data_IF_403206868371
#
_entry.id   IF_403206868371
#
_cell.length_a   1.000
_cell.length_b   1.000
_cell.length_c   1.000
_cell.angle_alpha   90.00
_cell.angle_beta   90.00
_cell.angle_gamma   90.00
#
_symmetry.space_group_name_H-M   'P 1'
#
loop_
_entity.id
_entity.type
_entity.pdbx_description
1 polymer ?
#
# COMPACT_ATOMS: atom_id res chain seq x y z
N UNK A 1 -3.47 -6.00 -8.01
CA UNK A 1 -2.97 -5.51 -6.43
C UNK A 1 -4.31 -5.60 -6.04
N UNK A 2 -4.10 -5.54 -4.20
CA UNK A 2 -4.87 -4.99 -3.25
C UNK A 2 -4.57 -4.09 -2.32
N UNK A 3 -5.03 -3.48 -1.88
CA UNK A 3 -4.83 -2.63 -0.61
C UNK A 3 -5.78 -3.04 0.18
N UNK A 4 -5.02 -3.38 1.60
CA UNK A 4 -5.58 -3.85 2.78
C UNK A 4 -5.07 -2.48 3.69
N UNK A 5 -6.08 -2.29 4.68
CA UNK A 5 -5.60 -1.06 5.73
C UNK A 5 -6.33 -1.80 7.38
N UNK A 6 -5.22 -1.72 8.05
CA UNK A 6 -5.82 -2.04 9.29
C UNK A 6 -6.01 -0.75 10.45
N UNK A 7 -7.20 -0.59 10.34
CA UNK A 7 -6.95 0.94 11.61
C UNK A 7 -6.45 1.12 12.93
N UNK A 8 -6.93 -0.32 13.19
CA UNK A 8 -6.57 -0.70 14.79
C UNK A 8 -5.33 -0.57 15.08
N UNK A 9 -4.24 -0.78 13.88
CA UNK A 9 -2.72 -1.37 13.77
C UNK A 9 -2.34 0.16 13.69
N UNK A 10 -3.14 0.61 12.59
CA UNK A 10 -2.37 1.92 11.50
C UNK A 10 -1.50 1.42 10.47
N UNK A 11 -1.69 0.19 10.03
CA UNK A 11 -1.31 -0.03 9.48
C UNK A 11 -2.11 -0.60 7.43
N UNK A 12 -1.01 -0.27 6.84
CA UNK A 12 -1.35 -0.90 5.16
C UNK A 12 -0.61 -2.18 4.53
N UNK A 13 -1.18 -2.60 3.85
CA UNK A 13 -0.20 -3.32 2.89
C UNK A 13 -0.93 -3.25 1.62
N UNK A 14 0.07 -3.17 0.77
CA UNK A 14 0.45 -3.07 -0.79
C UNK A 14 0.57 -4.09 -1.46
N UNK A 15 -0.45 -5.06 -1.75
CA UNK A 15 -0.17 -6.37 -2.71
C UNK A 15 0.13 -6.05 -3.91
N UNK A 16 1.23 -6.41 -4.32
CA UNK A 16 1.34 -5.55 -5.92
C UNK A 16 1.03 -6.91 -6.67
N UNK A 17 1.32 -8.36 -6.13
CA UNK A 17 1.39 -9.82 -6.99
C UNK A 17 1.40 -10.78 -5.62
N UNK A 18 0.86 -12.23 -5.96
CA UNK A 18 0.90 -13.33 -4.95
C UNK A 18 1.85 -13.46 -4.44
N UNK A 19 2.94 -13.89 -3.49
CA UNK A 19 3.82 -14.11 -3.19
C UNK A 19 4.30 -15.81 -3.83
N UNK A 20 5.10 -15.56 -4.02
CA UNK A 20 6.09 -16.96 -4.52
C UNK A 20 6.72 -17.47 -3.46
N UNK A 21 7.44 -18.93 -3.87
CA UNK A 21 8.75 -19.04 -2.60
C UNK A 21 9.91 -18.10 -2.70
N UNK A 22 10.52 -17.88 -1.87
CA UNK A 22 11.86 -16.67 -1.74
C UNK A 22 11.41 -15.37 -2.01
N UNK A 23 10.60 -15.39 -0.97
CA UNK A 23 10.09 -13.45 -1.03
C UNK A 23 10.56 -12.94 0.26
N UNK A 24 11.58 -12.33 0.48
CA UNK A 24 11.95 -11.62 1.72
C UNK A 24 11.20 -10.27 2.15
N UNK A 25 11.14 -10.03 3.33
CA UNK A 25 10.74 -8.42 3.63
C UNK A 25 12.59 -8.03 4.05
N UNK A 26 12.40 -7.00 3.11
CA UNK A 26 13.43 -5.62 3.54
C UNK A 26 12.68 -4.60 4.40
N UNK A 27 13.63 -4.39 5.89
CA UNK A 27 12.79 -3.30 6.22
C UNK A 27 13.60 -2.19 6.17
N UNK A 28 13.13 -1.03 5.43
CA UNK A 28 13.79 0.23 5.07
C UNK A 28 14.14 1.21 5.99
N UNK A 29 12.93 1.19 7.21
CA UNK A 29 13.37 2.04 8.18
C UNK A 29 11.86 1.80 9.29
N UNK A 30 11.51 2.34 10.64
CA UNK A 30 10.49 1.97 11.53
C UNK A 30 8.91 2.06 10.84
N UNK A 31 9.26 2.72 9.71
CA UNK A 31 7.55 2.82 9.09
C UNK A 31 7.07 1.90 8.02
N UNK A 32 8.65 1.35 7.38
CA UNK A 32 8.70 0.96 5.45
C UNK A 32 9.14 -0.37 6.01
N UNK A 33 8.27 -1.42 5.24
CA UNK A 33 8.71 -2.85 4.47
C UNK A 33 8.39 -2.83 3.37
N UNK A 34 9.09 -4.22 2.68
CA UNK A 34 8.93 -4.45 1.31
C UNK A 34 9.30 -5.57 1.34
N UNK A 35 8.00 -6.66 0.58
CA UNK A 35 8.45 -7.90 0.44
C UNK A 35 9.01 -7.85 -1.13
N UNK A 36 10.35 -8.53 -1.53
CA UNK A 36 10.80 -8.27 -2.54
C UNK A 36 11.52 -10.12 -2.64
N UNK A 37 12.22 -10.40 -3.71
CA UNK A 37 12.51 -11.64 -4.61
C UNK A 37 13.95 -11.25 -4.71
N UNK A 38 14.67 -12.14 -5.19
CA UNK A 38 16.24 -12.03 -5.30
C UNK A 38 16.58 -11.00 -6.58
N UNK A 39 15.36 -11.51 -7.73
CA UNK A 39 15.52 -10.79 -8.45
C UNK A 39 14.85 -9.43 -8.92
N UNK A 40 14.64 -8.92 -7.61
CA UNK A 40 14.34 -7.36 -7.34
C UNK A 40 12.53 -7.03 -7.52
N UNK A 41 11.81 -8.32 -7.58
CA UNK A 41 10.17 -7.95 -7.79
C UNK A 41 9.68 -7.68 -6.76
N UNK A 42 9.08 -6.58 -6.55
CA UNK A 42 8.28 -6.68 -5.47
C UNK A 42 7.05 -6.97 -5.36
N UNK A 43 6.43 -7.80 -4.18
CA UNK A 43 5.80 -8.17 -4.19
C UNK A 43 4.53 -7.63 -2.99
N UNK A 44 5.02 -6.86 -2.27
CA UNK A 44 4.26 -6.01 -1.34
C UNK A 44 4.92 -4.86 -0.50
N UNK A 45 4.13 -4.07 -0.04
CA UNK A 45 4.62 -2.67 0.75
C UNK A 45 3.68 -2.79 1.62
N UNK A 46 4.10 -2.56 2.91
CA UNK A 46 3.64 -2.43 4.51
C UNK A 46 4.53 -0.81 5.18
N UNK A 47 3.13 -0.46 5.22
CA UNK A 47 3.35 1.10 5.93
C UNK A 47 2.86 0.88 7.30
N UNK A 48 3.78 1.11 8.38
CA UNK A 48 3.14 0.89 9.99
C UNK A 48 2.97 1.96 10.14
N UNK A 49 2.63 3.22 9.34
CA UNK A 49 2.17 4.59 9.73
C UNK A 49 1.24 4.70 9.10
N UNK A 50 -0.07 4.00 8.19
CA UNK A 50 -0.41 4.49 7.38
C UNK A 50 -1.10 5.60 6.74
N UNK A 51 -1.75 5.86 8.06
CA UNK A 51 -2.59 7.26 7.72
C UNK A 51 -1.55 8.71 7.85
N UNK A 52 -0.56 8.38 8.31
CA UNK A 52 0.53 9.69 7.45
C UNK A 52 0.80 9.31 6.63
N UNK A 53 1.21 8.48 6.25
CA UNK A 53 1.97 7.93 5.09
C UNK A 53 0.50 8.23 3.88
N UNK A 54 -0.65 7.35 3.78
CA UNK A 54 -1.19 7.48 3.11
C UNK A 54 -2.08 9.00 2.59
N UNK A 55 -1.60 9.90 3.81
CA UNK A 55 -2.49 11.00 3.32
C UNK A 55 -4.17 10.71 3.78
N UNK A 56 -4.50 9.91 3.98
CA UNK A 56 -6.26 9.46 4.25
C UNK A 56 -6.97 11.02 3.96
N UNK A 57 -6.81 11.90 4.37
CA UNK A 57 -7.10 13.41 4.70
C UNK A 57 -8.91 12.98 3.90
N UNK A 58 -8.96 12.73 3.02
CA UNK A 58 -9.89 12.93 1.91
C UNK A 58 -10.68 11.50 1.61
N UNK A 59 -10.04 10.20 2.78
CA UNK A 59 -10.61 8.80 2.60
C UNK A 59 -10.97 8.37 0.99
N UNK A 60 -9.91 8.93 -0.19
CA UNK A 60 -10.10 8.56 -1.33
C UNK A 60 -8.42 8.06 -1.95
N UNK A 61 -8.31 6.88 -3.03
CA UNK A 61 -7.16 6.74 -3.56
C UNK A 61 -7.47 7.10 -4.91
N UNK A 62 -6.28 7.82 -5.49
CA UNK A 62 -6.87 8.21 -6.47
C UNK A 62 -5.73 7.47 -7.82
N UNK A 63 -5.96 6.98 -8.92
CA UNK A 63 -4.97 5.85 -9.63
C UNK A 63 -5.19 7.13 -11.06
N UNK A 64 -4.17 7.51 -11.52
CA UNK A 64 -3.91 8.80 -12.23
C UNK A 64 -3.22 7.76 -13.51
N UNK A 65 -3.71 7.38 -14.30
CA UNK A 65 -3.21 7.62 -16.32
C UNK A 65 -2.16 9.25 -16.67
N UNK A 66 -1.13 9.44 -16.05
CA UNK A 66 -0.36 10.48 -16.78
C UNK A 66 -0.41 10.96 -17.73
N UNK A 67 -0.19 10.28 -18.92
CA UNK A 67 -0.37 9.94 -20.96
C UNK A 67 -2.04 11.15 -20.77
N UNK A 68 -2.93 10.44 -20.46
CA UNK A 68 -4.24 11.09 -20.63
C UNK A 68 -4.75 11.48 -19.78
N UNK A 69 -3.99 11.90 -18.33
CA UNK A 69 -4.52 12.78 -17.42
C UNK A 69 -6.12 12.14 -16.63
N UNK A 70 -6.52 10.83 -16.84
CA UNK A 70 -7.61 10.35 -16.47
C UNK A 70 -7.08 10.19 -15.24
N UNK A 71 -8.37 10.20 -14.26
CA UNK A 71 -8.12 9.91 -12.65
C UNK A 71 -9.42 9.08 -12.10
N UNK A 72 -9.19 7.53 -11.83
CA UNK A 72 -9.95 7.01 -11.07
C UNK A 72 -9.81 7.56 -9.57
N UNK A 73 -11.43 7.74 -8.98
CA UNK A 73 -11.00 8.06 -7.63
C UNK A 73 -12.08 6.53 -6.71
N UNK A 74 -11.11 6.02 -5.86
CA UNK A 74 -11.57 4.97 -5.19
C UNK A 74 -11.86 5.44 -3.81
N UNK A 75 -13.35 5.71 -3.44
CA UNK A 75 -13.82 6.08 -2.11
C UNK A 75 -13.35 4.89 -1.54
N UNK A 76 -12.31 5.12 -0.01
CA UNK A 76 -12.49 4.58 0.95
C UNK A 76 -12.84 4.72 2.22
N UNK A 77 -14.18 3.42 2.45
CA UNK A 77 -15.45 3.26 3.39
C UNK A 77 -14.68 3.10 5.07
N UNK A 78 -13.68 4.05 4.94
CA UNK A 78 -13.38 3.84 6.50
C UNK A 78 -14.23 4.45 7.07
N UNK A 79 -15.33 3.52 7.80
CA UNK A 79 -16.37 3.81 8.26
C UNK A 79 -15.60 4.90 9.62
N UNK A 80 -16.44 6.18 9.77
CA UNK A 80 -15.78 7.17 10.83
C UNK A 80 -15.95 6.06 12.11
N UNK A 81 -15.74 6.01 13.08
CA UNK A 81 -16.17 5.56 14.57
C UNK A 81 -16.51 7.03 15.14
#
# INVERSE_FOLDING_TARGET
MEISYDKKYNIAYIKIQEKTSNVETITLNNEVNIDISPDGKIYGIELLNASEQLKLQDNKLVFIDIVTGKKTIIPIGINKL
#
